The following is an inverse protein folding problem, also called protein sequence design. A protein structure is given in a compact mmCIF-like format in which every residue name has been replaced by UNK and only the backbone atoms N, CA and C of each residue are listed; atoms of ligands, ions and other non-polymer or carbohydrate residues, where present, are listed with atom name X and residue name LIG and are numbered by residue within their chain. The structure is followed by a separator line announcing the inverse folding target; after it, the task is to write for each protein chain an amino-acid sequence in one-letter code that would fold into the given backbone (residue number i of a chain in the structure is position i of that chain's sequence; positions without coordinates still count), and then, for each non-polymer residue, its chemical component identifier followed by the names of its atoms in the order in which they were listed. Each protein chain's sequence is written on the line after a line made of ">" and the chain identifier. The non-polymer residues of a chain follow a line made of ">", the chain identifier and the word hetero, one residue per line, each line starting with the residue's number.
data_IF_254203289443
#
_entry.id   IF_254203289443
#
_cell.length_a   1.000
_cell.length_b   1.000
_cell.length_c   1.000
_cell.angle_alpha   90.00
_cell.angle_beta   90.00
_cell.angle_gamma   90.00
#
_symmetry.space_group_name_H-M   'P 1'
#
loop_
_entity.id
_entity.type
_entity.pdbx_description
1 polymer ?
#
# COMPACT_ATOMS: atom_id res chain seq x y z
N UNK A 1 -14.69 9.96 -6.87
CA UNK A 1 -13.66 10.52 -6.77
C UNK A 1 -12.74 8.98 -6.65
N UNK A 2 -11.54 8.92 -7.24
CA UNK A 2 -11.03 6.92 -7.39
C UNK A 2 -9.91 7.68 -6.02
N UNK A 3 -10.11 6.28 -4.84
CA UNK A 3 -9.04 6.43 -3.63
C UNK A 3 -8.43 5.47 -3.76
N UNK A 4 -6.96 5.36 -3.75
CA UNK A 4 -6.23 4.32 -3.79
C UNK A 4 -5.21 4.10 -2.69
N UNK A 5 -5.42 3.13 -2.09
CA UNK A 5 -4.48 2.81 -0.46
C UNK A 5 -3.05 1.78 -1.11
N UNK A 6 -2.01 2.62 -1.36
CA UNK A 6 -0.91 1.67 -1.09
C UNK A 6 0.10 1.32 0.00
N UNK A 7 -0.26 0.22 0.25
CA UNK A 7 0.02 -0.77 2.22
C UNK A 7 1.42 -1.26 2.02
N UNK A 8 2.34 -0.53 2.56
CA UNK A 8 3.65 -1.05 2.77
C UNK A 8 3.67 -1.47 4.33
N UNK A 9 3.27 -2.68 4.34
CA UNK A 9 3.80 -3.60 5.50
C UNK A 9 4.37 -5.24 5.28
N UNK A 10 5.62 -4.78 5.58
CA UNK A 10 6.80 -6.29 5.50
C UNK A 10 5.97 -8.09 5.51
N UNK A 11 5.20 -8.03 6.46
CA UNK A 11 3.92 -9.11 7.14
C UNK A 11 3.08 -8.90 7.45
N UNK A 12 2.23 -8.41 6.52
CA UNK A 12 0.61 -8.25 6.81
C UNK A 12 -0.51 -9.38 7.02
N UNK A 13 -0.04 -10.45 7.15
CA UNK A 13 -0.46 -11.05 7.93
C UNK A 13 -0.07 -11.38 9.23
N UNK A 14 0.38 -10.93 9.55
CA UNK A 14 0.65 -11.16 11.31
C UNK A 14 0.23 -9.08 12.21
N UNK A 15 0.01 -8.62 10.96
CA UNK A 15 -0.36 -6.89 11.16
C UNK A 15 -1.70 -7.10 12.53
N UNK A 16 -1.86 -6.58 13.21
CA UNK A 16 -2.83 -6.03 14.11
C UNK A 16 -3.99 -5.44 13.42
N UNK A 17 -2.96 -4.02 13.14
CA UNK A 17 -3.82 -2.63 13.01
C UNK A 17 -4.11 -2.53 11.26
N UNK A 18 -2.32 -2.57 10.53
CA UNK A 18 -2.74 -2.34 9.33
C UNK A 18 -4.09 -3.27 8.55
N UNK A 19 -3.66 -4.65 8.87
CA UNK A 19 -4.95 -5.66 8.29
C UNK A 19 -6.16 -5.10 8.90
N UNK A 20 -6.45 -4.37 9.96
CA UNK A 20 -7.75 -4.36 10.12
C UNK A 20 -8.25 -2.67 9.68
N UNK A 21 -7.38 -1.79 9.60
CA UNK A 21 -7.64 -0.57 8.54
C UNK A 21 -7.53 -1.08 6.95
N UNK A 22 -7.16 -2.20 6.64
CA UNK A 22 -6.98 -2.90 5.56
C UNK A 22 -8.96 -3.23 4.78
N UNK A 23 -8.98 -4.13 6.02
CA UNK A 23 -10.13 -4.65 6.19
C UNK A 23 -11.34 -4.26 6.51
N UNK A 24 -11.15 -2.82 6.73
CA UNK A 24 -12.42 -1.71 7.00
C UNK A 24 -12.90 -1.40 6.31
N UNK A 25 -12.33 -1.05 4.59
CA UNK A 25 -12.23 -0.28 3.90
C UNK A 25 -13.70 -0.71 2.96
N UNK A 26 -14.44 0.22 2.05
CA UNK A 26 -15.37 0.02 1.19
C UNK A 26 -14.79 -0.76 0.31
N UNK A 27 -15.69 -1.29 -0.52
CA UNK A 27 -15.14 -2.05 -1.56
C UNK A 27 -14.76 -1.39 -2.84
N UNK A 28 -15.18 0.02 -3.30
CA UNK A 28 -14.52 0.93 -3.89
C UNK A 28 -13.42 1.53 -3.64
N UNK A 29 -12.87 1.50 -2.33
CA UNK A 29 -11.35 1.87 -2.35
C UNK A 29 -10.42 0.63 -2.95
N UNK A 30 -9.75 0.75 -3.70
CA UNK A 30 -8.42 -0.01 -4.30
C UNK A 30 -7.54 -0.29 -2.93
N UNK A 31 -6.61 -1.22 -2.50
CA UNK A 31 -5.83 -1.59 -1.91
C UNK A 31 -4.71 -2.42 -2.40
N UNK A 32 -3.96 -2.09 -2.32
CA UNK A 32 -2.47 -2.30 -3.43
C UNK A 32 -1.27 -2.74 -1.82
N UNK A 33 -1.24 -3.93 -1.58
CA UNK A 33 -0.17 -4.92 -1.06
C UNK A 33 0.79 -4.85 -1.87
N UNK A 34 1.68 -3.66 -1.50
CA UNK A 34 2.97 -3.80 -2.04
C UNK A 34 4.12 -4.97 -2.17
N UNK A 35 4.25 -5.24 -1.11
CA UNK A 35 4.82 -6.03 -0.08
C UNK A 35 4.47 -7.96 -0.92
N UNK A 36 3.23 -7.89 -1.11
CA UNK A 36 2.80 -9.09 -1.71
C UNK A 36 2.79 -8.85 -3.35
N UNK A 37 2.77 -7.71 -4.13
CA UNK A 37 2.67 -7.31 -5.29
C UNK A 37 4.36 -7.52 -5.90
N UNK A 38 5.10 -6.87 -4.83
CA UNK A 38 6.53 -7.19 -5.31
C UNK A 38 7.73 -7.53 -3.90
N UNK A 39 7.58 -8.95 -3.69
CA UNK A 39 8.36 -9.24 -2.88
C UNK A 39 9.58 -9.43 -2.65
N UNK A 40 10.27 -9.21 -4.04
CA UNK A 40 11.50 -9.18 -4.51
C UNK A 40 11.99 -7.82 -4.91
N UNK A 41 11.24 -6.97 -4.83
CA UNK A 41 11.18 -5.31 -4.57
C UNK A 41 11.71 -4.90 -6.17
N UNK A 42 11.56 -5.67 -6.62
CA UNK A 42 11.22 -5.45 -8.69
C UNK A 42 9.96 -4.60 -8.81
N UNK A 43 9.79 -3.31 -8.42
CA UNK A 43 9.16 -2.58 -8.66
C UNK A 43 8.39 -2.29 -10.18
N UNK A 44 7.40 -2.31 -11.04
CA UNK A 44 6.77 -2.22 -12.11
C UNK A 44 6.43 -0.78 -12.01
N UNK A 45 8.05 -0.03 -12.31
CA UNK A 45 7.52 1.22 -12.18
C UNK A 45 6.23 2.15 -13.37
N UNK A 46 5.92 1.70 -14.72
CA UNK A 46 5.18 1.66 -15.69
C UNK A 46 3.64 1.57 -14.95
N UNK A 47 3.35 0.40 -14.27
CA UNK A 47 2.78 -0.04 -13.86
C UNK A 47 2.04 0.53 -12.55
N UNK A 48 2.69 1.07 -11.58
CA UNK A 48 2.23 1.90 -10.21
C UNK A 48 2.07 3.37 -11.09
N UNK A 49 2.74 3.80 -12.13
CA UNK A 49 2.28 5.13 -12.32
C UNK A 49 1.23 5.04 -13.14
N UNK A 50 0.93 4.41 -13.62
CA UNK A 50 -0.67 4.04 -14.58
C UNK A 50 -1.91 4.38 -13.58
N UNK A 51 -1.57 3.34 -12.18
CA UNK A 51 -2.58 3.50 -11.16
C UNK A 51 -2.21 5.07 -10.71
N UNK A 52 -1.30 5.05 -10.03
CA UNK A 52 -1.54 6.98 -9.81
C UNK A 52 -2.24 7.84 -10.48
N UNK A 53 -1.60 7.73 -11.89
CA UNK A 53 -2.54 8.93 -12.82
C UNK A 53 -4.25 8.52 -13.28
N UNK A 54 -5.01 7.29 -12.67
CA UNK A 54 -6.12 6.86 -12.46
C UNK A 54 -6.65 7.34 -11.22
N UNK A 55 -5.70 7.65 -10.44
CA UNK A 55 -6.12 7.62 -8.45
C UNK A 55 -6.28 9.35 -8.55
N UNK A 56 -7.43 9.70 -7.91
CA UNK A 56 -7.76 10.92 -7.44
C UNK A 56 -7.23 11.45 -6.21
N UNK A 57 -6.82 10.24 -5.26
CA UNK A 57 -6.49 10.51 -3.77
C UNK A 57 -5.56 9.02 -3.42
N UNK A 58 -4.16 9.68 -2.98
CA UNK A 58 -3.23 8.78 -2.69
C UNK A 58 -3.10 8.20 -1.06
N UNK A 59 -3.14 7.23 -0.90
CA UNK A 59 -3.15 7.28 0.76
C UNK A 59 -2.15 6.04 0.72
N UNK A 60 -0.85 6.76 1.48
CA UNK A 60 0.14 5.92 1.98
C UNK A 60 0.15 5.20 3.30
N UNK A 61 -0.15 3.69 3.41
CA UNK A 61 -0.36 3.27 4.63
C UNK A 61 0.85 2.10 4.81
N UNK A 62 0.86 2.48 6.50
CA UNK A 62 1.91 1.43 6.86
C UNK A 62 2.42 2.00 8.28
N UNK A 63 3.38 1.25 8.96
CA UNK A 63 3.57 1.05 10.05
C UNK A 63 4.87 1.49 10.39
N UNK A 64 4.84 2.83 11.43
CA UNK A 64 6.17 3.53 11.47
C UNK A 64 7.33 2.81 12.51
N UNK A 65 8.47 2.36 11.22
CA UNK A 65 9.79 2.31 11.79
C UNK A 65 10.73 2.55 11.78
N UNK A 66 11.34 2.69 13.01
CA UNK A 66 12.30 3.68 12.95
C UNK A 66 12.61 4.92 12.71
N UNK A 67 11.21 5.81 13.02
CA UNK A 67 10.50 7.42 12.97
C UNK A 67 10.37 7.31 11.05
N UNK A 68 10.11 6.15 11.03
CA UNK A 68 10.05 6.38 9.26
C UNK A 68 9.02 5.41 8.62
N UNK A 69 8.96 5.19 7.16
CA UNK A 69 8.80 4.03 6.43
C UNK A 69 9.13 2.49 6.51
N UNK A 70 8.63 1.64 5.93
CA UNK A 70 9.47 0.80 5.65
C UNK A 70 10.20 0.55 4.16
N UNK A 71 11.37 0.02 3.83
CA UNK A 71 11.91 0.13 3.10
C UNK A 71 11.33 0.08 1.41
N UNK A 72 10.68 -0.80 1.32
CA UNK A 72 9.49 -0.86 -0.13
C UNK A 72 8.54 0.82 -0.76
N UNK A 73 8.76 1.44 0.38
CA UNK A 73 8.21 2.49 0.05
C UNK A 73 9.04 4.11 -0.05
N UNK A 74 10.25 4.02 0.55
CA UNK A 74 11.33 4.87 0.02
C UNK A 74 12.20 4.95 -0.85
#
# INVERSE_FOLDING_TARGET
>A
MKTTVFLFHPNLNNSTVNKALAQSLDNDIEVRDMYSLYPDFKIDVSKEQEVLEATDRVVLQFPMYWYSSPALLK
#
